data_IF_852343186038
#
_entry.id   IF_852343186038
#
_cell.length_a   1.000
_cell.length_b   1.000
_cell.length_c   1.000
_cell.angle_alpha   90.00
_cell.angle_beta   90.00
_cell.angle_gamma   90.00
#
_symmetry.space_group_name_H-M   'P 1'
#
loop_
_entity.id
_entity.type
_entity.pdbx_description
1 polymer ?
#
# COMPACT_ATOMS: atom_id res chain seq x y z
N UNK A 1 13.28 7.72 9.30
CA UNK A 1 12.04 7.14 8.28
C UNK A 1 12.64 6.38 7.42
N UNK A 2 12.09 5.66 6.95
CA UNK A 2 12.66 4.47 5.99
C UNK A 2 11.81 4.86 4.29
N UNK A 3 12.94 5.08 3.50
CA UNK A 3 12.88 5.37 2.29
C UNK A 3 12.99 4.43 0.98
N UNK A 4 12.06 3.76 0.72
CA UNK A 4 12.34 2.83 -0.29
C UNK A 4 11.93 3.80 -2.19
N UNK A 5 12.63 2.75 -2.75
CA UNK A 5 12.62 2.61 -4.35
C UNK A 5 12.21 1.98 -4.56
N UNK A 6 10.64 1.66 -5.11
CA UNK A 6 10.11 0.30 -6.05
C UNK A 6 9.37 0.49 -7.34
N UNK A 7 9.81 -0.07 -7.99
CA UNK A 7 9.19 -0.70 -9.15
C UNK A 7 7.73 -1.66 -9.55
N UNK A 8 6.81 -1.17 -10.67
CA UNK A 8 5.78 -1.61 -10.87
C UNK A 8 5.68 -3.20 -10.42
N UNK A 9 4.96 -3.85 -10.24
CA UNK A 9 4.62 -5.81 -9.65
C UNK A 9 5.41 -6.19 -8.73
N UNK A 10 6.45 -4.77 -8.31
CA UNK A 10 7.14 -5.08 -6.58
C UNK A 10 6.08 -5.03 -5.14
N UNK A 11 7.39 -5.38 -4.21
CA UNK A 11 6.35 -5.35 -3.19
C UNK A 11 6.86 -5.45 -1.97
N UNK A 12 6.41 -4.76 -0.84
CA UNK A 12 7.06 -4.94 0.37
C UNK A 12 6.47 -5.83 1.41
N UNK A 13 7.08 -6.44 2.54
CA UNK A 13 6.82 -7.09 3.34
C UNK A 13 6.52 -5.86 4.67
N UNK A 14 5.93 -5.96 5.40
CA UNK A 14 5.41 -5.16 6.39
C UNK A 14 5.87 -6.17 7.87
N UNK A 15 6.06 -6.53 8.99
CA UNK A 15 6.03 -7.71 9.65
C UNK A 15 5.76 -9.04 8.92
N UNK A 16 4.90 -9.81 9.74
CA UNK A 16 4.25 -11.14 8.99
C UNK A 16 3.17 -10.97 8.04
N UNK A 17 2.53 -10.15 8.04
CA UNK A 17 1.05 -9.86 7.60
C UNK A 17 0.39 -8.57 6.77
N UNK A 18 1.66 -7.87 6.61
CA UNK A 18 1.09 -6.86 5.77
C UNK A 18 2.02 -6.65 4.54
N UNK A 19 1.55 -7.13 3.15
CA UNK A 19 2.13 -6.71 2.37
C UNK A 19 1.66 -5.10 0.92
N UNK A 20 2.23 -4.84 1.11
CA UNK A 20 2.51 -3.31 0.31
C UNK A 20 2.27 -3.17 -1.02
N UNK A 21 1.94 -4.21 -2.31
CA UNK A 21 2.04 -4.40 -3.73
C UNK A 21 1.84 -2.97 -4.34
N UNK A 22 2.95 -2.35 -5.08
CA UNK A 22 2.62 -0.98 -6.07
C UNK A 22 2.42 -1.84 -7.28
N UNK A 23 1.70 -1.30 -8.04
CA UNK A 23 0.70 -2.24 -9.08
C UNK A 23 0.94 -1.74 -10.52
N UNK A 24 1.28 -0.21 -10.52
CA UNK A 24 1.93 0.87 -11.02
C UNK A 24 0.92 2.28 -11.26
N UNK A 25 0.98 2.80 -12.72
CA UNK A 25 -0.11 3.58 -12.01
C UNK A 25 -0.91 4.13 -13.87
N UNK A 26 -1.36 5.31 -13.55
CA UNK A 26 -1.96 5.80 -15.08
C UNK A 26 -2.36 7.24 -14.61
N UNK A 27 -1.90 8.41 -15.75
CA UNK A 27 -2.72 9.38 -15.70
C UNK A 27 -2.08 10.56 -14.41
N UNK A 28 -1.12 10.10 -13.84
CA UNK A 28 -0.71 10.85 -12.65
C UNK A 28 -0.83 10.11 -11.52
N UNK A 29 -1.74 9.10 -11.57
CA UNK A 29 -2.42 8.14 -10.24
C UNK A 29 -0.82 7.12 -10.07
N UNK A 30 -0.84 6.82 -8.94
CA UNK A 30 0.12 5.29 -8.61
C UNK A 30 -1.24 5.01 -7.64
N UNK A 31 -0.92 3.56 -8.12
CA UNK A 31 -1.83 2.33 -7.50
C UNK A 31 -1.55 1.63 -6.39
N UNK A 32 -1.59 1.62 -5.34
CA UNK A 32 -0.97 0.45 -4.29
C UNK A 32 -2.26 -0.32 -3.80
N UNK A 33 -1.80 -1.85 -3.64
CA UNK A 33 -2.58 -2.80 -3.39
C UNK A 33 -2.59 -3.09 -1.69
N UNK A 34 -2.84 -3.12 -0.73
CA UNK A 34 -2.52 -3.43 0.97
C UNK A 34 -3.42 -4.24 0.83
N UNK A 35 -2.58 -5.83 1.66
CA UNK A 35 -3.01 -7.00 1.78
C UNK A 35 -2.34 -6.43 3.62
N UNK A 36 -3.79 -6.79 4.11
CA UNK A 36 -3.51 -6.49 5.88
C UNK A 36 -4.48 -7.31 6.62
N UNK A 37 -4.39 -7.81 8.07
CA UNK A 37 -5.69 -8.23 8.62
C UNK A 37 -6.69 -6.90 8.91
N UNK A 38 -7.89 -7.39 8.78
CA UNK A 38 -9.53 -6.53 8.88
C UNK A 38 -9.02 -5.46 9.80
N UNK A 39 -8.38 -6.04 11.31
CA UNK A 39 -8.23 -5.24 12.39
C UNK A 39 -7.41 -4.17 12.12
N UNK A 40 -6.78 -3.86 11.11
CA UNK A 40 -5.62 -2.90 11.03
C UNK A 40 -6.52 -1.63 10.20
N UNK A 41 -6.86 -0.59 10.94
CA UNK A 41 -7.47 0.68 9.52
C UNK A 41 -6.40 1.10 8.67
N UNK A 42 -6.84 1.37 7.60
CA UNK A 42 -5.89 1.61 6.21
C UNK A 42 -6.26 2.62 5.88
N UNK A 43 -5.54 4.54 5.98
CA UNK A 43 -6.08 5.36 6.31
C UNK A 43 -4.82 6.43 5.34
N UNK A 44 -5.67 7.00 4.33
CA UNK A 44 -4.89 7.84 3.16
C UNK A 44 -5.06 9.22 3.83
N UNK A 45 -4.24 9.63 3.44
CA UNK A 45 -3.34 11.12 4.06
C UNK A 45 -4.18 12.01 3.97
N UNK A 46 -5.54 12.14 2.93
CA UNK A 46 -6.63 13.12 2.53
C UNK A 46 -7.59 12.50 2.37
N UNK A 47 -8.06 11.01 2.54
CA UNK A 47 -9.24 10.52 2.81
C UNK A 47 -9.16 9.55 4.14
N UNK A 48 -10.71 9.30 4.69
CA UNK A 48 -10.46 8.30 5.82
C UNK A 48 -10.91 7.00 5.05
N UNK A 49 -10.27 5.96 4.59
CA UNK A 49 -10.69 5.07 3.95
C UNK A 49 -10.36 3.57 5.12
N UNK A 50 -11.41 2.76 4.65
CA UNK A 50 -11.77 1.33 5.59
C UNK A 50 -10.84 -0.16 4.75
N UNK A 51 -10.35 -0.82 5.33
CA UNK A 51 -9.98 -1.87 4.70
C UNK A 51 -11.38 -2.63 5.15
N UNK A 52 -12.10 -3.14 4.23
CA UNK A 52 -13.05 -3.76 4.94
C UNK A 52 -13.25 -4.96 3.69
#
# INVERSE_FOLDING_TARGET
MLKLTIKPGEYINIGDDVRVIYSGGSEGNIHLLIDAPRELNIVRSKVLARNT
#
